data_IF_905994745847
#
_entry.id   IF_905994745847
#
_cell.length_a   1.000
_cell.length_b   1.000
_cell.length_c   1.000
_cell.angle_alpha   90.00
_cell.angle_beta   90.00
_cell.angle_gamma   90.00
#
_symmetry.space_group_name_H-M   'P 1'
#
loop_
_entity.id
_entity.type
_entity.pdbx_description
1 polymer ?
#
# COMPACT_ATOMS: atom_id res chain seq x y z
N UNK A 1 32.11 -38.46 -44.44
CA UNK A 1 31.76 -37.86 -43.27
C UNK A 1 31.45 -36.74 -43.41
N UNK A 2 30.05 -35.39 -43.99
CA UNK A 2 30.06 -34.30 -43.87
C UNK A 2 30.04 -33.69 -43.01
N UNK A 3 30.89 -32.98 -42.54
CA UNK A 3 30.16 -32.07 -41.20
C UNK A 3 30.07 -30.96 -40.85
N UNK A 4 28.31 -30.38 -41.30
CA UNK A 4 27.75 -29.40 -41.26
C UNK A 4 28.00 -28.47 -40.19
N UNK A 5 28.60 -27.06 -40.98
CA UNK A 5 29.35 -25.72 -39.94
C UNK A 5 28.21 -24.81 -38.62
N UNK A 6 26.92 -25.47 -39.09
CA UNK A 6 26.02 -24.41 -38.41
C UNK A 6 25.35 -25.89 -37.01
N UNK A 7 26.21 -27.07 -36.89
CA UNK A 7 25.74 -27.68 -35.75
C UNK A 7 26.78 -27.41 -34.49
N UNK A 8 26.49 -26.79 -33.79
CA UNK A 8 27.15 -26.72 -32.65
C UNK A 8 26.24 -27.48 -31.63
N UNK A 9 26.67 -28.42 -30.73
CA UNK A 9 26.18 -29.73 -30.01
C UNK A 9 25.45 -28.75 -28.66
N UNK A 10 26.27 -27.46 -28.57
CA UNK A 10 26.34 -26.45 -27.60
C UNK A 10 25.33 -25.04 -27.52
N UNK A 11 24.80 -25.27 -28.51
CA UNK A 11 24.06 -24.18 -28.83
C UNK A 11 22.91 -23.72 -27.56
N UNK A 12 22.20 -25.26 -27.78
CA UNK A 12 21.40 -25.08 -26.32
C UNK A 12 21.71 -24.80 -24.93
N UNK A 13 22.54 -24.70 -24.66
CA UNK A 13 23.46 -24.29 -23.34
C UNK A 13 23.08 -23.20 -23.20
N UNK A 14 23.76 -22.43 -24.11
CA UNK A 14 24.02 -20.75 -24.22
C UNK A 14 22.58 -20.10 -24.06
N UNK A 15 21.24 -20.89 -24.67
CA UNK A 15 19.58 -21.25 -24.99
C UNK A 15 18.91 -20.93 -23.33
N UNK A 16 19.28 -22.16 -22.80
CA UNK A 16 19.24 -22.22 -21.13
C UNK A 16 19.22 -21.19 -20.25
N UNK A 17 20.47 -20.99 -20.53
CA UNK A 17 20.67 -19.77 -19.22
C UNK A 17 20.37 -18.63 -20.11
N UNK A 18 20.45 -18.17 -20.79
CA UNK A 18 19.73 -16.40 -21.55
C UNK A 18 17.99 -16.60 -21.56
N UNK A 19 17.34 -17.68 -20.58
CA UNK A 19 15.77 -18.35 -20.55
C UNK A 19 15.90 -18.00 -18.94
N UNK A 20 16.61 -18.85 -18.25
CA UNK A 20 16.77 -18.54 -17.12
C UNK A 20 16.66 -16.81 -16.45
N UNK A 21 17.71 -16.16 -17.22
CA UNK A 21 17.84 -14.78 -16.94
C UNK A 21 16.76 -14.02 -16.92
N UNK A 22 16.06 -14.03 -18.56
CA UNK A 22 14.81 -13.73 -18.89
C UNK A 22 13.64 -13.70 -18.52
N UNK A 23 13.36 -14.65 -17.64
CA UNK A 23 12.46 -15.53 -16.57
C UNK A 23 12.67 -14.85 -15.52
N UNK A 24 13.66 -14.55 -14.95
CA UNK A 24 13.84 -14.10 -13.56
C UNK A 24 14.14 -12.43 -13.67
N UNK A 25 14.34 -11.86 -14.46
CA UNK A 25 13.99 -10.08 -14.89
C UNK A 25 12.69 -10.13 -15.09
N UNK A 26 11.97 -10.69 -16.25
CA UNK A 26 10.51 -10.94 -15.94
C UNK A 26 9.79 -10.95 -14.49
N UNK A 27 10.10 -11.53 -13.66
CA UNK A 27 9.56 -11.63 -12.25
C UNK A 27 9.51 -10.71 -11.78
N UNK A 28 10.68 -10.05 -11.54
CA UNK A 28 11.03 -9.05 -11.02
C UNK A 28 10.43 -7.70 -11.56
N UNK A 29 10.49 -7.12 -12.67
CA UNK A 29 9.55 -6.16 -13.80
C UNK A 29 8.16 -6.61 -13.52
N UNK A 30 7.61 -7.43 -12.81
CA UNK A 30 6.09 -7.90 -12.73
C UNK A 30 5.78 -7.50 -10.87
N UNK A 31 6.66 -8.00 -10.54
CA UNK A 31 6.59 -7.91 -8.66
C UNK A 31 6.78 -6.20 -8.89
N UNK A 32 7.84 -5.70 -9.14
CA UNK A 32 7.87 -4.04 -9.25
C UNK A 32 6.61 -3.15 -10.00
N UNK A 33 6.18 -4.11 -10.96
CA UNK A 33 4.56 -3.36 -11.94
C UNK A 33 4.02 -3.06 -10.75
N UNK A 34 3.30 -4.56 -10.07
CA UNK A 34 2.70 -4.86 -8.93
C UNK A 34 2.38 -4.08 -7.99
N UNK A 35 3.52 -3.24 -7.58
CA UNK A 35 4.03 -2.63 -6.54
C UNK A 35 3.39 -1.19 -6.95
N UNK A 36 4.15 -1.04 -7.58
CA UNK A 36 3.73 0.51 -8.40
C UNK A 36 2.20 0.63 -8.72
N UNK A 37 1.56 -0.55 -9.42
CA UNK A 37 -0.37 -0.07 -8.87
C UNK A 37 -0.66 -0.34 -7.55
N UNK A 38 0.30 -1.10 -6.70
CA UNK A 38 -0.57 -0.69 -5.30
C UNK A 38 -0.41 0.41 -4.77
N UNK A 39 0.68 0.91 -4.84
CA UNK A 39 1.20 2.62 -3.98
C UNK A 39 0.25 3.15 -4.95
N UNK A 40 -0.18 3.63 -6.10
CA UNK A 40 -0.84 4.42 -6.77
C UNK A 40 -2.33 4.10 -6.75
N UNK A 41 -2.65 2.75 -6.15
CA UNK A 41 -4.21 2.44 -5.68
C UNK A 41 -4.30 3.06 -4.56
N UNK A 42 -2.95 3.08 -3.48
CA UNK A 42 -3.59 3.45 -2.29
C UNK A 42 -3.57 5.45 -2.66
N UNK A 43 -2.73 6.42 -3.16
CA UNK A 43 -3.12 7.03 -3.72
C UNK A 43 -4.04 7.73 -4.12
N UNK A 44 -4.42 7.21 -5.08
CA UNK A 44 -5.57 7.17 -5.75
C UNK A 44 -7.03 7.10 -4.89
N UNK A 45 -7.03 6.02 -3.83
CA UNK A 45 -8.16 6.05 -2.98
C UNK A 45 -7.80 7.21 -2.01
N UNK A 46 -6.96 7.49 -1.33
CA UNK A 46 -6.79 8.92 -0.43
C UNK A 46 -7.20 10.09 -1.22
N UNK A 47 -6.77 10.19 -2.38
CA UNK A 47 -7.15 11.70 -3.33
C UNK A 47 -8.46 11.44 -3.77
N UNK A 48 -9.43 10.61 -3.68
CA UNK A 48 -10.26 10.12 -4.08
C UNK A 48 -11.38 10.63 -2.90
N UNK A 49 -11.11 10.14 -1.66
CA UNK A 49 -11.83 10.76 -0.42
C UNK A 49 -11.41 11.96 -0.37
N UNK A 50 -10.55 12.19 -0.33
CA UNK A 50 -10.32 13.73 0.17
C UNK A 50 -11.50 14.36 -1.09
N UNK A 51 -10.98 14.18 -1.84
CA UNK A 51 -11.80 15.16 -2.86
C UNK A 51 -13.33 15.11 -3.02
N UNK A 52 -13.98 13.51 -2.44
CA UNK A 52 -15.43 13.57 -1.93
C UNK A 52 -15.46 14.15 -0.83
N UNK A 53 -14.81 14.77 0.04
CA UNK A 53 -14.99 15.05 1.50
C UNK A 53 -14.94 17.16 0.83
N UNK A 54 -14.00 17.33 0.01
CA UNK A 54 -14.07 18.93 -0.28
C UNK A 54 -14.36 19.84 0.43
N UNK A 55 -15.01 20.85 0.47
CA UNK A 55 -15.22 22.00 1.57
C UNK A 55 -15.74 21.49 3.09
N UNK A 56 -16.70 20.30 3.09
CA UNK A 56 -16.55 19.70 4.37
C UNK A 56 -15.98 19.39 5.03
N UNK A 57 -14.94 19.68 4.56
CA UNK A 57 -13.47 19.70 5.40
C UNK A 57 -13.14 20.22 6.11
N UNK A 58 -13.33 22.05 5.78
CA UNK A 58 -13.48 22.71 6.78
C UNK A 58 -14.20 22.65 8.00
N UNK A 59 -15.45 22.12 7.56
CA UNK A 59 -16.68 21.63 8.84
C UNK A 59 -16.24 20.79 9.58
N UNK A 60 -15.94 19.68 9.03
CA UNK A 60 -15.37 18.52 10.08
C UNK A 60 -14.21 19.11 11.07
N UNK A 61 -13.57 19.39 10.29
CA UNK A 61 -12.39 20.47 11.21
C UNK A 61 -12.81 21.21 11.97
N UNK A 62 -14.01 22.25 12.09
CA UNK A 62 -14.64 23.18 12.66
C UNK A 62 -15.77 22.35 13.94
N UNK A 63 -16.12 21.11 13.38
CA UNK A 63 -17.00 20.01 14.47
C UNK A 63 -16.14 19.49 15.13
N UNK A 64 -14.68 19.40 15.53
CA UNK A 64 -13.48 19.94 16.33
C UNK A 64 -13.84 20.48 17.36
N UNK A 65 -15.07 19.81 18.18
CA UNK A 65 -14.74 20.37 19.94
C UNK A 65 -15.95 19.92 20.69
N UNK A 66 -16.32 18.87 21.24
CA UNK A 66 -16.90 18.67 22.60
C UNK A 66 -16.34 17.86 23.83
N UNK A 67 -15.57 16.99 22.90
CA UNK A 67 -15.30 15.91 24.43
C UNK A 67 -13.84 15.16 23.48
N UNK A 68 -13.10 14.17 24.29
CA UNK A 68 -11.89 13.92 23.59
C UNK A 68 -12.35 12.37 22.98
N UNK A 69 -13.41 12.06 23.32
CA UNK A 69 -13.77 11.01 22.76
C UNK A 69 -14.54 11.10 20.94
N UNK A 70 -15.20 12.13 21.18
CA UNK A 70 -15.24 12.59 19.82
C UNK A 70 -14.40 12.95 19.01
N UNK A 71 -13.54 13.78 19.64
CA UNK A 71 -12.16 13.93 19.35
C UNK A 71 -11.01 12.95 18.56
N UNK A 72 -11.40 11.53 19.15
CA UNK A 72 -10.53 10.50 18.42
C UNK A 72 -11.86 10.08 17.37
N UNK A 73 -12.69 10.15 17.41
CA UNK A 73 -13.74 9.40 16.23
C UNK A 73 -13.44 10.87 14.73
N UNK A 74 -13.36 12.09 15.32
CA UNK A 74 -12.87 12.92 14.09
C UNK A 74 -11.13 12.59 13.87
N UNK A 75 -10.57 12.48 14.68
CA UNK A 75 -9.34 12.21 14.02
C UNK A 75 -9.29 11.51 13.27
N UNK A 76 -9.47 9.74 13.65
CA UNK A 76 -9.68 8.76 12.85
C UNK A 76 -9.80 9.07 11.66
N UNK A 77 -11.13 9.81 11.28
CA UNK A 77 -12.06 10.01 9.92
C UNK A 77 -10.91 10.73 9.21
N UNK A 78 -10.93 12.21 10.31
CA UNK A 78 -9.91 13.34 9.27
C UNK A 78 -8.83 12.32 8.96
N UNK A 79 -7.79 11.73 9.21
CA UNK A 79 -6.43 11.02 8.84
C UNK A 79 -7.07 9.79 7.76
N UNK A 80 -8.18 9.14 7.74
CA UNK A 80 -8.72 8.14 6.95
C UNK A 80 -8.79 8.99 5.53
N UNK A 81 -9.18 9.99 5.60
CA UNK A 81 -9.62 10.81 4.21
C UNK A 81 -8.12 11.58 3.69
N UNK A 82 -7.65 11.54 4.66
CA UNK A 82 -6.35 13.09 4.22
C UNK A 82 -5.11 11.71 4.11
N UNK A 83 -5.35 10.30 4.86
CA UNK A 83 -3.87 9.64 5.01
C UNK A 83 -2.59 10.14 4.82
N UNK A 84 -2.42 10.90 5.50
CA UNK A 84 -1.28 11.45 6.51
C UNK A 84 -1.70 12.08 7.73
N UNK A 85 -1.23 11.18 8.87
CA UNK A 85 -1.22 11.42 10.33
C UNK A 85 -0.24 12.61 10.52
N UNK A 86 0.89 12.90 9.64
CA UNK A 86 1.61 13.92 10.13
C UNK A 86 0.98 15.04 9.81
N UNK A 87 0.04 15.30 8.42
CA UNK A 87 -0.70 16.40 8.46
C UNK A 87 -1.26 16.50 9.40
N UNK A 88 -2.24 15.39 9.59
CA UNK A 88 -3.16 15.55 10.82
C UNK A 88 -2.78 16.36 11.98
N UNK A 89 -1.28 15.85 12.29
CA UNK A 89 -0.74 16.08 13.83
C UNK A 89 -0.14 17.78 13.72
N UNK A 90 0.03 17.95 12.33
CA UNK A 90 0.50 19.82 12.23
C UNK A 90 -0.72 20.26 12.17
N UNK A 91 -1.98 20.37 11.80
CA UNK A 91 -3.12 21.00 11.62
C UNK A 91 -3.35 21.21 13.31
N UNK A 92 -3.13 19.97 14.09
CA UNK A 92 -3.70 19.88 15.50
C UNK A 92 -2.98 20.77 16.12
N UNK A 93 -1.67 20.65 16.07
CA UNK A 93 -0.65 21.57 16.96
C UNK A 93 -0.84 23.01 16.53
N UNK A 94 -1.22 23.36 14.91
CA UNK A 94 -1.66 24.40 14.57
C UNK A 94 -3.39 25.31 15.33
N UNK A 95 -3.85 24.50 15.60
CA UNK A 95 -5.24 25.10 15.72
C UNK A 95 -5.01 24.66 17.71
N UNK A 96 -4.09 24.21 18.36
CA UNK A 96 -3.75 24.66 19.34
C UNK A 96 -3.27 25.95 19.52
N UNK A 97 -2.16 25.96 18.94
CA UNK A 97 -1.23 27.42 18.90
C UNK A 97 -2.39 28.48 18.59
N UNK A 98 -3.57 28.30 18.08
CA UNK A 98 -3.91 29.60 17.97
C UNK A 98 -5.20 30.10 18.60
N UNK A 99 -5.48 28.83 19.76
CA UNK A 99 -6.43 28.70 20.32
C UNK A 99 -7.78 28.23 20.38
N UNK A 100 -7.95 27.78 19.10
CA UNK A 100 -9.31 27.10 18.62
C UNK A 100 -9.32 25.59 19.47
N UNK A 101 -8.25 25.17 20.21
CA UNK A 101 -8.27 23.53 20.21
C UNK A 101 -7.31 23.45 21.51
N UNK A 102 -7.84 22.84 22.52
CA UNK A 102 -7.55 22.61 23.79
C UNK A 102 -6.47 21.77 23.84
N UNK A 103 -5.89 21.17 24.47
CA UNK A 103 -4.39 20.02 24.43
C UNK A 103 -5.17 19.13 24.85
N UNK A 104 -6.19 19.01 25.88
CA UNK A 104 -6.58 18.15 26.13
C UNK A 104 -7.80 17.15 24.59
N UNK A 105 -8.28 18.25 24.10
CA UNK A 105 -9.05 17.56 22.59
C UNK A 105 -7.89 17.50 21.73
N UNK A 106 -6.81 18.05 21.48
CA UNK A 106 -5.12 17.33 20.58
C UNK A 106 -5.20 16.32 20.92
N UNK A 107 -4.89 15.96 22.06
CA UNK A 107 -4.60 14.12 22.63
C UNK A 107 -5.44 13.38 21.97
N UNK A 108 -7.03 13.76 21.82
CA UNK A 108 -8.13 12.84 21.34
C UNK A 108 -7.84 12.66 20.10
N UNK A 109 -7.79 13.73 19.26
CA UNK A 109 -7.66 13.98 17.75
C UNK A 109 -6.31 13.20 17.23
N UNK A 110 -5.06 13.48 17.92
CA UNK A 110 -4.41 12.79 17.59
C UNK A 110 -3.97 10.98 17.76
N UNK A 111 -4.66 10.70 18.83
CA UNK A 111 -4.87 9.09 19.02
C UNK A 111 -6.26 8.73 18.03
N UNK A 112 -6.94 9.40 17.51
CA UNK A 112 -7.66 8.97 16.79
C UNK A 112 -6.98 9.14 15.29
N UNK A 113 -5.86 9.73 15.05
CA UNK A 113 -5.27 10.36 13.53
C UNK A 113 -4.44 8.45 13.49
N UNK A 114 -3.82 8.10 14.67
CA UNK A 114 -3.51 6.76 14.79
C UNK A 114 -4.12 5.73 14.42
N UNK A 115 -5.48 5.89 15.09
CA UNK A 115 -6.61 4.86 14.71
C UNK A 115 -6.63 4.66 13.24
N UNK A 116 -6.60 5.92 12.50
CA UNK A 116 -7.58 6.08 10.89
C UNK A 116 -6.45 5.86 10.41
N UNK A 117 -5.31 5.92 10.26
CA UNK A 117 -3.88 5.46 9.97
C UNK A 117 -4.10 3.67 9.48
N UNK A 118 -4.83 3.15 10.50
CA UNK A 118 -5.01 1.25 10.78
C UNK A 118 -6.02 1.29 9.48
N UNK A 119 -6.66 1.72 9.50
CA UNK A 119 -7.92 1.81 8.35
C UNK A 119 -7.49 0.84 7.35
N UNK A 120 -6.59 1.71 6.69
CA UNK A 120 -5.80 1.10 4.89
C UNK A 120 -5.68 0.18 4.94
N UNK A 121 -4.86 -0.54 6.37
CA UNK A 121 -4.02 -1.89 6.82
C UNK A 121 -5.41 -2.82 6.68
N UNK A 122 -6.39 -2.62 7.67
CA UNK A 122 -7.24 -3.14 7.76
C UNK A 122 -7.79 -3.88 6.53
N UNK A 123 -8.57 -2.80 5.47
CA UNK A 123 -8.86 -2.88 4.19
C UNK A 123 -7.91 -4.12 3.67
N UNK A 124 -7.07 -3.80 3.40
CA UNK A 124 -5.95 -5.20 2.11
C UNK A 124 -5.91 -6.00 3.94
N UNK A 125 -6.20 -6.36 4.72
CA UNK A 125 -6.30 -7.58 5.71
C UNK A 125 -7.52 -8.23 5.07
N UNK A 126 -8.55 -7.59 4.21
CA UNK A 126 -9.69 -8.60 4.16
C UNK A 126 -10.09 -9.68 3.18
N UNK A 127 -8.86 -9.31 2.42
CA UNK A 127 -8.10 -10.40 1.10
C UNK A 127 -9.33 -10.28 -0.35
N UNK A 128 -9.21 -9.13 -0.25
CA UNK A 128 -10.81 -8.63 -1.51
C UNK A 128 -10.02 -8.68 -2.65
N UNK A 129 -8.87 -9.65 -2.78
CA UNK A 129 -8.26 -9.40 -4.17
C UNK A 129 -9.03 -10.33 -5.49
N UNK A 130 -10.23 -11.30 -4.78
CA UNK A 130 -10.94 -11.41 -5.92
C UNK A 130 -12.02 -10.59 -6.48
N UNK A 131 -12.19 -9.91 -5.47
CA UNK A 131 -13.12 -8.51 -5.97
C UNK A 131 -12.67 -7.28 -6.93
N UNK A 132 -11.25 -7.78 -7.41
CA UNK A 132 -10.80 -5.94 -7.18
C UNK A 132 -11.28 -5.59 -8.68
N UNK A 133 -11.72 -6.42 -10.10
CA UNK A 133 -11.92 -6.04 -11.17
C UNK A 133 -13.29 -5.82 -11.30
N UNK A 134 -14.56 -6.38 -10.35
CA UNK A 134 -15.58 -5.87 -9.82
C UNK A 134 -15.76 -4.29 -9.03
N UNK A 135 -14.91 -4.33 -8.24
CA UNK A 135 -14.59 -2.63 -7.79
C UNK A 135 -13.91 -1.68 -8.55
N UNK A 136 -12.87 -2.20 -9.50
CA UNK A 136 -12.77 -1.01 -10.41
C UNK A 136 -13.82 -0.98 -11.63
N UNK A 137 -14.84 -2.41 -12.25
CA UNK A 137 -15.69 -1.41 -12.49
C UNK A 137 -16.71 -0.34 -12.32
N UNK A 138 -16.95 -0.75 -11.12
CA UNK A 138 -18.25 -0.16 -10.36
C UNK A 138 -17.35 1.72 -10.27
N UNK A 139 -16.41 1.63 -9.13
CA UNK A 139 -15.61 2.80 -9.69
C UNK A 139 -15.57 3.49 -10.98
N UNK A 140 -15.17 2.55 -11.65
CA UNK A 140 -15.27 3.49 -13.25
C UNK A 140 -16.54 3.93 -13.77
N UNK A 141 -17.16 3.08 -13.28
CA UNK A 141 -18.65 3.59 -13.71
C UNK A 141 -18.99 4.36 -13.10
N UNK A 142 -19.15 4.94 -11.56
CA UNK A 142 -19.38 5.78 -11.06
C UNK A 142 -18.86 7.02 -11.12
N UNK A 143 -17.70 7.20 -11.67
CA UNK A 143 -16.35 8.27 -12.18
C UNK A 143 -16.83 8.75 -13.53
N UNK A 144 -17.51 7.61 -14.05
CA UNK A 144 -17.51 8.48 -15.26
C UNK A 144 -19.15 8.78 -15.77
N UNK A 145 -19.77 8.13 -15.28
CA UNK A 145 -21.43 8.15 -15.19
C UNK A 145 -21.92 9.07 -14.27
N UNK A 146 -21.22 8.92 -12.73
CA UNK A 146 -21.54 10.36 -12.12
C UNK A 146 -21.82 11.79 -12.23
N UNK A 147 -22.90 12.03 -11.94
CA UNK A 147 -23.47 13.40 -12.27
C UNK A 147 -22.82 14.66 -11.29
N UNK A 148 -23.19 14.31 -9.98
CA UNK A 148 -22.41 14.51 -8.91
C UNK A 148 -21.00 14.47 -8.77
N UNK A 149 -20.25 15.34 -8.74
CA UNK A 149 -18.55 15.67 -8.19
C UNK A 149 -18.28 14.44 -6.71
N UNK A 150 -19.27 14.47 -5.54
CA UNK A 150 -19.10 13.82 -4.47
C UNK A 150 -19.39 11.89 -5.14
N UNK A 151 -20.15 11.81 -5.95
CA UNK A 151 -20.20 10.49 -6.62
C UNK A 151 -18.66 9.97 -7.63
N UNK A 152 -18.65 11.22 -8.33
CA UNK A 152 -17.28 10.97 -9.13
C UNK A 152 -15.75 10.84 -8.12
N UNK A 153 -15.50 11.20 -7.29
CA UNK A 153 -14.85 11.22 -6.09
C UNK A 153 -14.93 9.73 -5.27
N UNK A 154 -15.84 9.60 -5.32
CA UNK A 154 -16.27 8.10 -4.70
C UNK A 154 -15.89 7.10 -5.78
N UNK A 155 -16.42 6.74 -6.87
CA UNK A 155 -15.73 6.22 -8.09
C UNK A 155 -14.02 5.99 -7.81
N UNK A 156 -13.57 7.44 -8.12
CA UNK A 156 -12.06 7.33 -8.02
C UNK A 156 -11.70 6.95 -6.64
N UNK A 157 -12.00 6.59 -5.51
CA UNK A 157 -12.06 5.84 -4.49
C UNK A 157 -11.72 4.08 -4.75
N UNK A 158 -13.15 4.04 -5.61
CA UNK A 158 -13.62 2.60 -5.33
C UNK A 158 -12.43 2.34 -6.67
N UNK A 159 -12.02 2.81 -7.41
CA UNK A 159 -10.88 2.35 -8.56
C UNK A 159 -9.40 2.16 -8.23
N UNK A 160 -9.31 3.21 -6.95
CA UNK A 160 -7.97 3.07 -6.32
C UNK A 160 -7.69 2.16 -5.71
N UNK A 161 -9.41 1.31 -4.81
CA UNK A 161 -8.87 0.45 -4.08
C UNK A 161 -8.73 -0.53 -4.67
N UNK A 162 -9.69 -0.96 -6.17
CA UNK A 162 -9.02 -2.04 -6.80
C UNK A 162 -8.20 -2.38 -7.49
N UNK A 163 -7.55 -1.28 -7.83
CA UNK A 163 -6.15 -1.08 -8.67
C UNK A 163 -5.14 -1.56 -7.95
N UNK A 164 -5.49 -1.13 -6.14
CA UNK A 164 -4.47 -2.05 -4.97
C UNK A 164 -4.71 -3.27 -5.21
N UNK A 165 -6.15 -3.78 -5.10
CA UNK A 165 -5.86 -4.99 -4.79
C UNK A 165 -5.09 -5.95 -6.28
N UNK A 166 -5.51 -5.25 -7.22
CA UNK A 166 -5.40 -5.67 -8.67
C UNK A 166 -3.42 -5.79 -8.43
N UNK A 167 -2.83 -4.88 -8.02
CA UNK A 167 -1.22 -4.71 -7.70
C UNK A 167 -1.24 -5.77 -6.37
N UNK A 168 -1.75 -6.19 -5.60
CA UNK A 168 -1.48 -7.12 -4.73
C UNK A 168 -1.83 -8.35 -5.46
N UNK A 169 -2.45 -8.72 -6.37
CA UNK A 169 -2.76 -10.02 -7.31
C UNK A 169 -1.62 -10.11 -8.09
N UNK A 170 -0.95 -9.43 -8.51
CA UNK A 170 0.12 -9.82 -9.76
C UNK A 170 1.54 -9.81 -8.74
N UNK A 171 1.48 -9.16 -7.43
CA UNK A 171 2.75 -9.58 -6.80
C UNK A 171 2.58 -11.10 -6.43
N UNK A 172 1.36 -11.69 -6.11
CA UNK A 172 1.02 -13.11 -5.43
C UNK A 172 1.19 -13.94 -6.84
N UNK A 173 0.64 -13.19 -8.10
CA UNK A 173 1.13 -14.34 -8.85
C UNK A 173 2.92 -14.94 -9.11
N UNK A 174 3.07 -14.17 -8.98
CA UNK A 174 5.27 -14.60 -9.23
C UNK A 174 5.45 -15.05 -8.29
N UNK A 175 5.28 -14.44 -6.48
CA UNK A 175 5.67 -15.22 -5.91
C UNK A 175 5.52 -16.28 -5.10
N UNK A 176 4.20 -17.13 -5.25
CA UNK A 176 4.02 -18.45 -5.09
C UNK A 176 4.27 -19.30 -5.57
N UNK A 177 5.14 -19.27 -6.57
CA UNK A 177 6.29 -20.37 -7.53
C UNK A 177 7.57 -19.94 -7.19
N UNK A 178 7.99 -18.64 -6.19
CA UNK A 178 9.30 -18.65 -5.66
C UNK A 178 9.12 -19.14 -4.57
N UNK A 179 8.13 -19.17 -3.57
CA UNK A 179 8.03 -19.51 -1.91
C UNK A 179 8.16 -21.42 -2.06
N UNK A 180 8.35 -22.07 -3.32
CA UNK A 180 8.39 -23.25 -3.29
C UNK A 180 9.78 -23.83 -3.55
N UNK A 181 10.62 -22.84 -4.07
CA UNK A 181 12.32 -22.83 -4.46
C UNK A 181 12.52 -22.89 -2.94
N UNK A 182 13.45 -23.48 -2.21
CA UNK A 182 14.76 -23.99 -0.86
C UNK A 182 15.41 -22.94 -1.03
N UNK A 183 15.81 -22.35 -2.28
CA UNK A 183 17.12 -21.72 -2.28
C UNK A 183 16.49 -20.29 -1.57
N UNK A 184 15.52 -19.83 -2.08
CA UNK A 184 14.71 -18.68 -1.61
C UNK A 184 14.29 -18.49 -0.60
N UNK A 185 13.91 -19.64 0.40
CA UNK A 185 13.73 -19.72 1.68
C UNK A 185 14.80 -19.44 2.66
N UNK A 186 15.84 -19.97 2.29
CA UNK A 186 16.95 -20.16 2.68
C UNK A 186 17.95 -18.46 2.89
N UNK A 187 17.70 -17.65 1.60
CA UNK A 187 18.39 -16.35 1.94
C UNK A 187 17.37 -15.29 3.11
N UNK A 188 16.22 -15.58 2.72
CA UNK A 188 15.09 -14.93 3.42
C UNK A 188 15.43 -15.46 5.28
N UNK A 189 15.49 -16.67 5.49
CA UNK A 189 16.03 -17.12 6.96
C UNK A 189 17.50 -16.43 7.31
N UNK A 190 18.41 -16.24 6.59
CA UNK A 190 19.55 -15.50 7.10
C UNK A 190 19.41 -14.32 7.12
N UNK A 191 18.36 -13.38 6.35
CA UNK A 191 18.35 -12.10 6.34
C UNK A 191 17.21 -11.85 7.74
N UNK A 192 16.30 -12.29 7.85
CA UNK A 192 15.30 -12.77 9.15
C UNK A 192 16.20 -12.47 10.04
N UNK A 193 17.42 -12.81 10.45
CA UNK A 193 18.07 -12.95 11.26
C UNK A 193 19.01 -11.58 12.04
N UNK A 194 19.21 -10.63 11.04
CA UNK A 194 19.12 -10.10 11.46
C UNK A 194 18.48 -8.39 11.93
N UNK A 195 17.82 -7.82 12.82
CA UNK A 195 16.88 -7.16 13.39
C UNK A 195 17.17 -5.39 12.54
N UNK A 196 18.65 -5.24 12.95
CA UNK A 196 19.01 -4.02 12.77
C UNK A 196 19.09 -3.82 11.36
N UNK A 197 19.37 -4.55 10.38
CA UNK A 197 19.45 -4.18 8.78
C UNK A 197 17.84 -4.16 8.54
N UNK A 198 17.01 -4.99 9.07
CA UNK A 198 15.28 -4.89 8.42
C UNK A 198 14.66 -3.53 9.32
N UNK A 199 15.09 -3.32 10.21
CA UNK A 199 15.03 -1.52 10.60
C UNK A 199 15.17 -0.67 9.57
N UNK A 200 16.72 -0.32 9.20
CA UNK A 200 17.27 0.35 8.16
C UNK A 200 16.47 -0.02 6.89
N UNK A 201 15.88 -1.09 6.15
CA UNK A 201 15.33 -1.27 5.10
C UNK A 201 14.18 -0.67 5.18
N UNK A 202 13.54 -1.28 6.65
CA UNK A 202 12.04 -0.59 6.74
C UNK A 202 11.99 1.06 6.57
N UNK A 203 13.00 1.77 7.34
CA UNK A 203 13.23 2.93 7.45
C UNK A 203 13.27 3.87 5.64
N UNK A 204 13.89 2.91 5.04
CA UNK A 204 14.26 3.53 3.76
C UNK A 204 13.10 3.81 3.37
N UNK A 205 12.24 2.08 3.19
CA UNK A 205 11.06 2.17 2.41
C UNK A 205 10.17 3.28 2.95
N UNK A 206 9.65 2.98 3.84
CA UNK A 206 9.03 4.21 4.43
C UNK A 206 9.41 6.08 3.93
N UNK A 207 10.66 6.07 3.69
CA UNK A 207 11.18 6.96 3.59
C UNK A 207 11.33 7.55 2.09
N UNK A 208 10.96 6.14 1.57
CA UNK A 208 11.11 6.76 -0.25
C UNK A 208 9.34 6.62 -0.53
N UNK A 209 8.67 6.07 0.32
CA UNK A 209 6.85 6.10 0.22
C UNK A 209 6.42 7.02 0.78
N UNK A 210 6.99 7.64 1.77
CA UNK A 210 6.70 8.61 2.94
C UNK A 210 4.88 8.72 2.97
N UNK A 211 4.52 7.40 3.20
CA UNK A 211 3.55 6.86 3.73
C UNK A 211 3.33 5.73 4.33
N UNK A 212 3.21 5.53 6.08
CA UNK A 212 3.06 4.68 7.10
C UNK A 212 2.34 3.49 6.61
N UNK A 213 1.21 3.75 6.23
CA UNK A 213 -0.17 2.67 5.54
C UNK A 213 0.47 2.15 4.13
N UNK A 214 1.04 2.81 3.48
CA UNK A 214 1.75 2.28 2.69
C UNK A 214 2.87 1.40 2.81
N UNK A 215 3.85 1.37 3.82
CA UNK A 215 4.53 0.49 3.84
C UNK A 215 3.81 -0.82 4.56
N UNK A 216 3.27 -0.61 5.43
CA UNK A 216 2.52 -1.80 6.34
C UNK A 216 1.83 -2.65 5.28
N UNK A 217 0.91 -1.53 4.69
CA UNK A 217 0.62 -2.41 3.27
C UNK A 217 1.58 -3.55 2.23
N UNK A 218 2.43 -3.19 2.34
CA UNK A 218 3.66 -3.30 1.48
C UNK A 218 4.26 -4.50 2.54
N UNK A 219 4.52 -4.58 3.52
CA UNK A 219 5.17 -5.44 4.44
C UNK A 219 3.72 -6.78 4.48
N UNK A 220 2.72 -6.01 4.55
CA UNK A 220 1.69 -6.76 4.75
C UNK A 220 1.43 -8.30 3.60
N UNK A 221 2.03 -6.93 2.39
CA UNK A 221 1.99 -7.99 0.99
C UNK A 221 2.65 -9.24 0.94
N UNK A 222 4.18 -9.05 0.79
CA UNK A 222 5.66 -9.83 1.61
C UNK A 222 4.96 -10.57 2.47
N UNK A 223 4.55 -10.41 3.47
CA UNK A 223 4.45 -11.72 4.18
C UNK A 223 3.33 -12.70 3.89
N UNK A 224 1.85 -11.81 2.94
CA UNK A 224 1.05 -12.87 2.48
C UNK A 224 1.47 -13.81 1.75
N UNK A 225 2.57 -13.43 1.10
CA UNK A 225 3.19 -14.43 0.15
C UNK A 225 4.31 -15.28 0.21
N UNK A 226 4.32 -14.98 1.68
CA UNK A 226 5.75 -16.27 2.11
C UNK A 226 6.85 -15.63 1.59
N UNK A 227 6.93 -14.36 1.62
CA UNK A 227 8.86 -13.68 1.07
C UNK A 227 8.87 -13.01 2.35
N UNK A 228 7.99 -12.73 4.15
CA UNK A 228 8.66 -12.20 4.54
C UNK A 228 7.71 -12.92 6.14
N UNK A 229 8.44 -13.84 6.64
CA UNK A 229 8.05 -14.27 8.12
C UNK A 229 7.48 -13.06 9.11
N UNK A 230 7.06 -13.55 10.41
CA UNK A 230 6.39 -12.85 11.31
C UNK A 230 7.81 -12.05 11.73
N UNK A 231 8.94 -12.83 11.91
CA UNK A 231 10.00 -12.16 12.54
C UNK A 231 10.76 -11.01 11.84
N UNK A 232 10.54 -11.04 10.09
CA UNK A 232 11.33 -10.14 9.75
C UNK A 232 10.29 -8.65 9.02
N UNK A 233 8.90 -9.13 9.47
CA UNK A 233 8.12 -8.37 9.20
C UNK A 233 8.06 -7.37 10.29
N UNK A 234 8.30 -7.42 11.88
CA UNK A 234 8.27 -7.02 13.20
C UNK A 234 9.25 -5.95 12.78
N UNK A 235 10.31 -5.72 12.71
CA UNK A 235 11.51 -4.64 12.39
C UNK A 235 11.35 -3.95 11.23
N UNK A 236 10.22 -4.21 10.40
CA UNK A 236 10.17 -3.04 8.87
C UNK A 236 9.04 -2.27 9.54
#
# INVERSE_FOLDING_TARGET
MVKFPWYSPDGWLSMRGNRSEEEDMTQVFTVLGGLALFIYGVQLMGQGLQKAAGDRMRRILGALTVSPLTGTLVGAFVTAIIQSSSATTVMVVGFVNAGLMTLKQAVGVIFGANIGTTITAQLIAFKLTKYALPIVTIGFVMNFVGKRDFIKYLGQFFIGFGILFLGLQIMTSVTKPLAHNESVKRMFIIYSHNRFLGVIIGFAITAIVQSSSATVGLVQTLAGVGLIDLRGAIPL
#
